data_IF_732454480726
#
_entry.id   IF_732454480726
#
_cell.length_a   1.000
_cell.length_b   1.000
_cell.length_c   1.000
_cell.angle_alpha   90.00
_cell.angle_beta   90.00
_cell.angle_gamma   90.00
#
_symmetry.space_group_name_H-M   'P 1'
#
loop_
_entity.id
_entity.type
_entity.pdbx_description
1 polymer ?
#
# COMPACT_ATOMS: atom_id res chain seq x y z
N UNK A 1 11.42 -3.97 20.71
CA UNK A 1 12.67 -2.54 20.45
C UNK A 1 12.05 -1.34 21.35
N UNK A 2 13.08 -1.08 22.30
CA UNK A 2 12.79 0.01 22.90
C UNK A 2 12.46 1.07 22.25
N UNK A 3 11.80 2.18 22.95
CA UNK A 3 11.89 3.51 21.80
C UNK A 3 13.22 4.25 21.84
N UNK A 4 14.14 4.21 22.63
CA UNK A 4 15.49 4.62 22.75
C UNK A 4 16.06 3.97 21.20
N UNK A 5 15.99 2.56 21.56
CA UNK A 5 16.76 2.00 20.37
C UNK A 5 16.47 2.42 18.34
N UNK A 6 14.86 2.45 18.66
CA UNK A 6 14.63 2.64 17.75
C UNK A 6 15.27 4.25 17.04
N UNK A 7 14.78 5.40 18.01
CA UNK A 7 15.68 6.52 17.64
C UNK A 7 16.72 6.41 18.00
N UNK A 8 18.05 5.57 18.21
CA UNK A 8 19.27 5.92 17.68
C UNK A 8 19.77 4.78 16.91
N UNK A 9 19.01 4.04 16.23
CA UNK A 9 18.96 3.43 14.71
C UNK A 9 18.44 4.54 13.49
N UNK A 10 17.21 5.09 13.85
CA UNK A 10 16.89 6.24 12.54
C UNK A 10 18.09 6.98 12.89
N UNK A 11 18.73 7.88 13.54
CA UNK A 11 19.54 8.36 13.78
C UNK A 11 20.70 8.14 13.20
N UNK A 12 21.29 6.67 13.44
CA UNK A 12 22.39 5.99 12.53
C UNK A 12 22.45 6.24 11.36
N UNK A 13 21.20 5.99 10.61
CA UNK A 13 20.49 5.44 9.03
C UNK A 13 20.51 7.04 8.39
N UNK A 14 20.43 7.54 9.01
CA UNK A 14 20.14 9.02 8.57
C UNK A 14 21.65 9.65 8.26
N UNK A 15 22.56 9.07 9.19
CA UNK A 15 24.26 9.16 8.60
C UNK A 15 24.85 8.00 7.69
N UNK A 16 23.65 7.48 7.30
CA UNK A 16 25.12 6.04 6.97
C UNK A 16 25.55 5.32 7.23
N UNK A 17 25.53 5.24 8.30
CA UNK A 17 26.54 3.98 9.48
C UNK A 17 25.95 2.65 9.70
N UNK A 18 24.61 2.58 8.85
CA UNK A 18 24.32 1.55 9.18
C UNK A 18 24.74 0.38 8.02
N UNK A 19 24.58 -0.79 8.13
CA UNK A 19 25.51 -2.05 6.87
C UNK A 19 23.40 -2.47 6.93
N UNK A 20 23.68 -2.61 5.63
CA UNK A 20 22.18 -3.35 5.32
C UNK A 20 21.44 -4.72 5.96
N UNK A 21 22.09 -5.50 7.11
CA UNK A 21 21.88 -6.32 7.76
C UNK A 21 21.35 -5.60 9.05
N UNK A 22 21.66 -5.01 9.57
CA UNK A 22 21.68 -3.78 10.79
C UNK A 22 20.32 -3.34 10.70
N UNK A 23 20.00 -3.09 8.98
CA UNK A 23 18.71 -2.09 8.58
C UNK A 23 18.06 -2.85 9.17
N UNK A 24 17.76 -4.13 8.29
CA UNK A 24 16.87 -5.61 8.13
C UNK A 24 16.64 -6.06 9.55
N UNK A 25 17.95 -5.69 10.49
CA UNK A 25 17.28 -6.00 12.02
C UNK A 25 16.73 -4.88 12.71
N UNK A 26 17.26 -3.62 12.34
CA UNK A 26 16.84 -2.90 13.61
C UNK A 26 15.20 -1.81 12.59
N UNK A 27 14.77 -1.76 11.51
CA UNK A 27 13.75 -1.73 10.92
C UNK A 27 12.85 -3.26 10.72
N UNK A 28 12.88 -3.95 10.97
CA UNK A 28 12.20 -5.18 10.91
C UNK A 28 11.87 -5.00 9.41
N UNK A 29 12.91 -5.44 8.40
CA UNK A 29 12.32 -5.69 7.01
C UNK A 29 12.05 -7.03 7.00
N UNK A 30 11.59 -7.62 6.21
CA UNK A 30 11.29 -9.41 5.91
C UNK A 30 11.05 -9.45 4.45
N UNK A 31 11.14 -8.51 3.74
CA UNK A 31 11.36 -8.73 2.01
C UNK A 31 11.75 -7.66 1.20
N UNK A 32 12.08 -7.39 0.02
CA UNK A 32 12.74 -7.07 -1.06
C UNK A 32 13.94 -5.93 -0.28
N UNK A 33 14.31 -6.50 0.27
CA UNK A 33 15.86 -6.32 1.45
C UNK A 33 17.07 -6.52 -0.22
N UNK A 34 17.98 -5.66 0.02
CA UNK A 34 19.18 -5.85 -0.90
C UNK A 34 19.85 -7.14 -0.26
N UNK A 35 19.49 -7.76 0.72
CA UNK A 35 20.27 -9.42 0.72
C UNK A 35 19.02 -10.71 0.48
N UNK A 36 18.19 -10.30 0.00
CA UNK A 36 17.25 -10.78 -0.22
C UNK A 36 17.41 -11.78 -2.19
N UNK A 37 17.62 -12.63 -2.57
CA UNK A 37 17.76 -13.30 -3.91
C UNK A 37 16.55 -12.83 -4.62
N UNK A 38 15.27 -13.02 -4.14
CA UNK A 38 14.02 -12.94 -4.82
C UNK A 38 13.67 -11.01 -5.00
N UNK A 39 14.66 -10.15 -4.65
CA UNK A 39 14.58 -8.70 -4.85
C UNK A 39 14.74 -8.24 -6.09
N UNK A 40 13.63 -7.35 -6.50
CA UNK A 40 13.96 -6.48 -7.69
C UNK A 40 15.30 -6.04 -8.10
N UNK A 41 15.76 -6.10 -9.57
CA UNK A 41 17.41 -5.66 -9.47
C UNK A 41 17.27 -4.41 -9.34
N UNK A 42 16.50 -3.67 -9.41
CA UNK A 42 16.69 -1.80 -9.05
C UNK A 42 16.79 -1.61 -8.01
N UNK A 43 15.97 -2.26 -6.72
CA UNK A 43 16.46 -1.97 -5.01
C UNK A 43 17.19 -2.53 -4.61
N UNK A 44 17.99 -3.57 -5.76
CA UNK A 44 19.57 -3.81 -4.88
C UNK A 44 20.86 -3.04 -5.40
N UNK A 45 20.29 -2.16 -6.27
CA UNK A 45 21.67 -1.08 -6.63
C UNK A 45 21.28 0.03 -5.66
N UNK A 46 20.17 0.06 -4.69
CA UNK A 46 20.79 1.27 -3.52
C UNK A 46 20.50 0.74 -2.70
N UNK A 47 21.21 0.29 -1.57
CA UNK A 47 21.18 -0.39 -0.58
C UNK A 47 21.06 0.25 0.44
N UNK A 48 21.27 1.85 0.56
CA UNK A 48 21.11 3.27 1.65
C UNK A 48 19.85 3.63 0.99
N UNK A 49 19.20 3.88 -0.18
CA UNK A 49 18.01 4.05 -0.12
C UNK A 49 16.86 4.20 0.77
N UNK A 50 16.21 5.53 1.08
CA UNK A 50 14.57 5.36 2.15
C UNK A 50 14.06 4.45 2.24
N UNK A 51 14.06 3.59 0.96
CA UNK A 51 13.08 2.20 0.58
C UNK A 51 14.41 1.26 0.53
N UNK A 52 15.07 0.78 1.54
CA UNK A 52 15.90 -0.64 1.73
C UNK A 52 15.05 -1.79 1.81
N UNK A 53 13.70 -2.06 1.87
CA UNK A 53 12.80 -3.22 1.74
C UNK A 53 11.62 -2.92 2.89
N UNK A 54 10.96 -3.82 2.71
CA UNK A 54 9.70 -3.78 3.60
C UNK A 54 9.30 -4.43 4.16
N UNK A 55 8.44 -3.98 5.75
CA UNK A 55 8.22 -5.27 6.68
C UNK A 55 6.79 -5.53 6.81
N UNK A 56 6.53 -6.77 5.72
CA UNK A 56 4.72 -7.29 6.05
C UNK A 56 4.52 -8.40 6.73
N UNK A 57 5.67 -8.83 7.76
CA UNK A 57 5.62 -10.25 8.64
C UNK A 57 5.53 -9.35 9.99
N UNK A 58 4.42 -9.65 10.67
CA UNK A 58 4.34 -8.95 11.96
C UNK A 58 3.65 -10.31 12.84
N UNK A 59 4.06 -10.56 14.07
CA UNK A 59 3.71 -11.50 15.44
C UNK A 59 3.20 -10.29 16.25
N UNK A 60 1.90 -9.67 16.39
CA UNK A 60 0.72 -9.56 17.21
C UNK A 60 0.36 -10.47 18.19
N UNK A 61 1.22 -10.20 19.86
CA UNK A 61 0.10 -10.77 20.83
C UNK A 61 -0.12 -9.78 21.87
N UNK A 62 -0.50 -10.19 22.45
CA UNK A 62 -0.74 -9.43 24.40
C UNK A 62 0.22 -9.98 25.09
N UNK A 63 0.96 -8.55 25.52
CA UNK A 63 1.73 -8.58 26.58
C UNK A 63 1.02 -9.10 28.16
N UNK A 64 0.95 -9.76 28.50
CA UNK A 64 0.81 -10.13 30.21
C UNK A 64 1.89 -10.63 31.11
N UNK A 65 1.67 -10.35 32.67
CA UNK A 65 2.76 -10.73 33.27
C UNK A 65 3.36 -12.28 32.89
N UNK A 66 2.14 -12.94 32.68
CA UNK A 66 2.14 -14.48 32.46
C UNK A 66 3.39 -14.54 30.80
N UNK A 67 3.29 -13.67 30.22
CA UNK A 67 3.62 -13.77 28.81
C UNK A 67 4.25 -12.34 28.16
N UNK A 68 5.60 -12.54 28.55
CA UNK A 68 6.28 -11.68 27.49
C UNK A 68 7.27 -11.89 26.40
N UNK A 69 7.41 -10.93 25.52
CA UNK A 69 8.17 -10.95 24.28
C UNK A 69 9.12 -10.34 25.08
N UNK A 70 10.41 -11.33 24.63
CA UNK A 70 11.88 -10.79 25.54
C UNK A 70 13.11 -10.95 24.27
N UNK A 71 12.57 -11.17 23.32
CA UNK A 71 13.28 -11.01 21.82
C UNK A 71 12.56 -11.10 20.68
N UNK A 72 12.55 -10.39 19.68
CA UNK A 72 12.12 -10.20 18.06
C UNK A 72 13.34 -9.71 17.85
N UNK A 73 13.03 -10.65 16.08
CA UNK A 73 14.21 -10.45 14.87
C UNK A 73 13.66 -11.19 13.98
N UNK A 74 14.98 -10.61 12.91
CA UNK A 74 14.34 -11.47 11.17
C UNK A 74 15.54 -12.25 11.22
N UNK A 75 15.31 -13.26 10.87
CA UNK A 75 16.20 -14.78 10.44
C UNK A 75 15.61 -15.35 9.15
N UNK A 76 16.42 -16.54 9.04
CA UNK A 76 16.75 -16.80 7.68
C UNK A 76 17.51 -15.85 6.74
N UNK A 77 18.14 -15.22 7.08
CA UNK A 77 18.86 -14.37 5.85
C UNK A 77 20.01 -14.90 4.72
N UNK A 78 20.27 -16.00 5.08
CA UNK A 78 21.22 -16.50 4.57
C UNK A 78 20.79 -17.54 3.54
N UNK A 79 21.16 -17.51 2.68
CA UNK A 79 21.44 -18.66 1.13
C UNK A 79 21.43 -20.09 1.54
N UNK A 80 20.47 -20.85 0.75
CA UNK A 80 20.89 -22.00 0.40
C UNK A 80 21.97 -22.35 0.38
N UNK A 81 22.92 -23.74 1.15
CA UNK A 81 23.76 -23.94 1.35
C UNK A 81 24.41 -24.58 -0.72
N UNK A 82 25.99 -24.01 -0.94
CA UNK A 82 25.87 -24.26 -1.99
C UNK A 82 25.43 -23.01 -3.33
N UNK A 83 24.44 -22.36 -2.98
CA UNK A 83 23.56 -21.61 -3.84
C UNK A 83 24.04 -20.00 -3.33
N UNK A 84 23.49 -18.94 -4.72
CA UNK A 84 22.94 -17.81 -4.35
C UNK A 84 21.50 -17.73 -3.81
N UNK A 85 20.79 -18.49 -3.75
CA UNK A 85 19.23 -18.31 -3.49
C UNK A 85 19.52 -18.03 -2.08
N UNK A 86 17.93 -17.43 -1.74
CA UNK A 86 17.50 -17.39 -0.10
C UNK A 86 16.41 -18.63 -0.61
N UNK A 87 16.21 -18.70 0.65
CA UNK A 87 15.09 -20.07 1.68
C UNK A 87 13.49 -19.59 0.24
N UNK A 88 13.59 -17.96 0.99
CA UNK A 88 12.11 -17.50 0.47
C UNK A 88 12.29 -16.09 -0.50
N UNK A 89 11.25 -15.46 -0.34
CA UNK A 89 11.38 -13.88 -1.00
C UNK A 89 11.19 -13.20 0.56
N UNK A 90 10.71 -13.87 1.45
CA UNK A 90 10.54 -13.34 2.75
C UNK A 90 11.41 -13.81 4.07
N UNK A 91 12.43 -13.38 4.04
CA UNK A 91 12.86 -13.57 5.61
C UNK A 91 11.77 -13.94 6.77
N UNK A 92 12.36 -14.99 7.58
CA UNK A 92 11.22 -15.28 8.56
C UNK A 92 11.61 -14.05 10.07
N UNK A 93 10.28 -14.04 10.76
CA UNK A 93 9.98 -13.49 12.26
C UNK A 93 9.92 -14.24 13.12
N UNK A 94 11.11 -14.49 13.75
CA UNK A 94 11.29 -15.34 15.54
C UNK A 94 11.08 -14.50 16.14
N UNK A 95 10.07 -14.57 16.96
CA UNK A 95 10.00 -14.03 18.78
C UNK A 95 9.98 -15.46 19.79
N UNK A 96 10.62 -14.97 20.59
CA UNK A 96 10.97 -15.37 21.62
C UNK A 96 10.14 -15.00 22.93
N UNK A 97 8.82 -15.74 23.16
CA UNK A 97 8.45 -15.39 24.64
C UNK A 97 8.88 -15.88 26.16
N UNK A 98 9.16 -15.10 27.12
CA UNK A 98 9.17 -15.81 28.50
C UNK A 98 7.68 -16.23 28.93
N UNK A 99 7.48 -17.41 29.91
CA UNK A 99 6.74 -17.61 30.62
C UNK A 99 6.67 -17.20 31.96
N UNK A 100 6.49 -17.00 32.78
CA UNK A 100 6.03 -16.14 33.92
C UNK A 100 7.55 -15.32 34.46
N UNK A 101 7.54 -14.30 34.19
CA UNK A 101 8.56 -12.91 34.78
C UNK A 101 8.92 -12.85 35.99
N UNK A 102 9.46 -13.26 36.93
CA UNK A 102 9.06 -12.56 38.64
C UNK A 102 9.90 -11.41 38.53
N UNK A 103 10.57 -10.56 37.58
CA UNK A 103 11.25 -9.76 37.85
C UNK A 103 10.64 -8.19 37.61
N UNK A 104 9.54 -8.19 37.21
CA UNK A 104 8.93 -6.71 37.50
C UNK A 104 7.50 -6.88 38.01
N UNK A 105 7.17 -6.36 39.10
CA UNK A 105 5.69 -5.75 39.73
C UNK A 105 5.66 -4.65 38.37
N UNK A 106 5.52 -5.10 37.46
CA UNK A 106 4.19 -4.45 36.55
C UNK A 106 2.97 -4.42 36.96
N UNK A 107 1.91 -3.41 37.37
CA UNK A 107 0.95 -3.73 37.10
C UNK A 107 0.24 -4.01 35.68
N UNK A 108 0.27 -4.55 35.78
CA UNK A 108 0.14 -5.89 34.15
C UNK A 108 -1.48 -6.01 34.10
N UNK A 109 -2.59 -6.00 34.10
CA UNK A 109 -3.77 -6.84 34.10
C UNK A 109 -3.40 -8.51 33.93
N UNK A 110 -3.39 -9.09 34.72
CA UNK A 110 -3.42 -10.92 34.40
C UNK A 110 -4.12 -11.41 33.62
N UNK A 111 -3.68 -12.39 32.63
CA UNK A 111 -4.62 -12.74 31.50
C UNK A 111 -5.93 -13.43 31.81
N UNK A 112 -6.95 -13.45 32.81
CA UNK A 112 -7.94 -12.92 33.37
C UNK A 112 -8.74 -11.93 33.06
N UNK A 113 -8.09 -10.73 33.67
CA UNK A 113 -8.68 -9.54 33.62
C UNK A 113 -8.17 -9.30 32.46
N UNK A 114 -7.09 -9.32 31.59
CA UNK A 114 -6.82 -9.23 29.84
C UNK A 114 -8.03 -9.64 29.30
N UNK A 115 -8.60 -10.83 29.35
CA UNK A 115 -9.42 -11.41 28.50
C UNK A 115 -10.99 -11.03 28.86
N UNK A 116 -10.87 -9.93 29.62
CA UNK A 116 -12.28 -9.00 29.55
C UNK A 116 -12.35 -8.13 28.43
N UNK A 117 -12.98 -8.49 27.56
CA UNK A 117 -13.77 -7.52 26.73
C UNK A 117 -13.18 -6.06 26.32
N UNK A 118 -13.27 -5.50 27.53
CA UNK A 118 -12.96 -4.56 28.30
C UNK A 118 -11.45 -3.96 27.83
N UNK A 119 -10.47 -4.52 28.00
CA UNK A 119 -9.17 -3.88 28.00
C UNK A 119 -8.85 -4.33 26.90
N UNK A 120 -9.34 -4.53 26.00
CA UNK A 120 -9.19 -5.25 24.15
C UNK A 120 -9.78 -3.37 23.43
N UNK A 121 -10.41 -2.97 23.61
CA UNK A 121 -11.00 -1.92 23.07
C UNK A 121 -9.81 -0.57 22.57
N UNK A 122 -9.87 -0.94 21.02
CA UNK A 122 -9.19 0.61 20.53
C UNK A 122 -9.83 1.96 21.21
N UNK A 123 -9.11 2.86 21.79
CA UNK A 123 -9.94 4.22 22.05
C UNK A 123 -10.61 5.11 21.35
N UNK A 124 -11.19 5.35 21.43
CA UNK A 124 -12.57 5.70 20.11
C UNK A 124 -12.21 6.65 20.04
N UNK A 125 -11.36 7.84 20.11
CA UNK A 125 -10.55 8.57 19.38
C UNK A 125 -9.75 8.12 18.68
N UNK A 126 -9.11 6.68 18.75
CA UNK A 126 -8.21 6.20 17.39
C UNK A 126 -9.36 5.87 16.49
N UNK A 127 -10.24 4.87 16.82
CA UNK A 127 -11.24 4.40 15.67
C UNK A 127 -11.97 5.87 14.75
N UNK A 128 -11.86 7.06 15.91
CA UNK A 128 -12.97 8.11 15.19
C UNK A 128 -11.58 8.85 14.12
N UNK A 129 -10.37 8.64 14.45
CA UNK A 129 -9.22 9.55 13.51
C UNK A 129 -9.40 7.94 12.08
N UNK A 130 -9.48 6.67 12.55
CA UNK A 130 -9.64 5.83 11.40
C UNK A 130 -10.84 6.30 10.75
N UNK A 131 -12.05 6.58 11.14
CA UNK A 131 -13.01 6.92 10.27
C UNK A 131 -12.83 8.20 9.12
N UNK A 132 -12.36 9.05 10.08
CA UNK A 132 -12.02 10.54 9.36
C UNK A 132 -10.91 10.06 7.68
N UNK A 133 -10.12 8.99 8.53
CA UNK A 133 -9.34 9.10 7.01
C UNK A 133 -9.93 8.24 5.96
N UNK A 134 -10.85 7.22 6.68
CA UNK A 134 -11.61 6.28 5.18
C UNK A 134 -12.42 7.17 4.40
N UNK A 135 -12.74 8.20 4.96
CA UNK A 135 -14.21 9.43 4.73
C UNK A 135 -13.20 9.90 3.82
N UNK A 136 -12.08 10.55 4.34
CA UNK A 136 -11.32 11.59 3.62
C UNK A 136 -11.00 10.85 2.14
N UNK A 137 -10.26 9.43 2.34
CA UNK A 137 -9.86 8.87 1.11
C UNK A 137 -11.06 8.31 0.50
N UNK A 138 -12.50 7.99 0.97
CA UNK A 138 -13.47 7.75 0.14
C UNK A 138 -13.85 8.59 -0.91
N UNK A 139 -13.66 10.58 -0.16
CA UNK A 139 -14.11 11.45 -0.97
C UNK A 139 -13.28 11.86 -2.36
N UNK A 140 -11.56 11.68 -1.86
CA UNK A 140 -10.65 12.04 -3.11
C UNK A 140 -11.33 10.67 -4.20
N UNK A 141 -11.13 9.46 -3.44
CA UNK A 141 -11.75 8.07 -4.61
C UNK A 141 -12.59 8.38 -5.47
N UNK A 142 -13.75 8.77 -4.86
CA UNK A 142 -14.83 9.44 -5.68
C UNK A 142 -14.73 10.50 -6.91
N UNK A 143 -14.00 11.68 -6.16
CA UNK A 143 -13.33 12.62 -7.19
C UNK A 143 -12.86 12.29 -8.39
N UNK A 144 -11.80 11.43 -8.02
CA UNK A 144 -10.83 10.99 -9.19
C UNK A 144 -11.68 10.05 -9.89
N UNK A 145 -12.21 8.98 -9.66
CA UNK A 145 -13.28 8.49 -10.62
C UNK A 145 -14.41 9.37 -10.89
N UNK A 146 -14.97 9.85 -10.81
CA UNK A 146 -15.57 11.39 -11.59
C UNK A 146 -14.71 11.84 -12.28
N UNK A 147 -13.48 12.48 -12.38
CA UNK A 147 -13.31 13.01 -13.12
C UNK A 147 -12.19 12.45 -14.73
N UNK A 148 -12.42 10.81 -13.77
CA UNK A 148 -11.77 9.74 -15.18
C UNK A 148 -12.96 9.60 -15.66
N UNK A 149 -14.39 9.20 -15.46
CA UNK A 149 -15.67 9.25 -15.77
C UNK A 149 -16.00 10.39 -17.16
N UNK A 150 -15.72 11.64 -16.65
CA UNK A 150 -15.52 12.98 -17.27
C UNK A 150 -14.70 12.66 -18.42
N UNK A 151 -13.69 12.99 -17.99
CA UNK A 151 -12.79 12.27 -19.62
C UNK A 151 -12.75 11.41 -20.66
N UNK A 152 -13.59 10.41 -20.01
CA UNK A 152 -13.89 9.04 -21.00
C UNK A 152 -15.09 9.65 -22.06
N UNK A 153 -15.97 10.32 -21.25
CA UNK A 153 -17.27 10.95 -22.07
C UNK A 153 -16.85 11.89 -23.30
N UNK A 154 -15.92 12.92 -22.65
CA UNK A 154 -15.31 13.59 -23.55
C UNK A 154 -14.63 13.11 -24.53
N UNK A 155 -13.55 12.03 -23.86
CA UNK A 155 -13.17 11.01 -25.30
C UNK A 155 -14.03 10.52 -26.43
N UNK A 156 -15.01 9.91 -25.85
CA UNK A 156 -15.79 9.75 -27.02
C UNK A 156 -16.46 10.96 -28.00
N UNK A 157 -16.98 11.73 -26.99
CA UNK A 157 -17.67 12.84 -27.99
C UNK A 157 -16.07 13.30 -28.81
N UNK A 158 -15.23 13.37 -28.61
CA UNK A 158 -13.87 14.40 -30.06
C UNK A 158 -13.62 12.88 -30.52
N UNK A 159 -13.91 11.57 -30.66
CA UNK A 159 -13.81 10.38 -31.48
C UNK A 159 -14.80 10.31 -32.19
N UNK A 160 -15.76 10.56 -32.05
CA UNK A 160 -16.98 10.75 -32.82
C UNK A 160 -16.83 12.09 -33.67
N UNK A 161 -16.78 13.21 -33.20
CA UNK A 161 -16.36 14.45 -33.73
C UNK A 161 -14.92 14.43 -35.18
N UNK A 162 -13.82 13.52 -34.40
CA UNK A 162 -13.13 13.29 -35.66
C UNK A 162 -13.31 12.66 -37.06
N UNK A 163 -14.51 11.60 -36.53
CA UNK A 163 -15.12 10.77 -37.99
C UNK A 163 -16.15 11.48 -38.28
N UNK A 164 -17.14 12.21 -37.97
CA UNK A 164 -18.02 13.47 -38.51
C UNK A 164 -16.89 14.24 -39.53
N UNK A 165 -15.54 14.56 -39.13
CA UNK A 165 -14.94 15.64 -39.60
C UNK A 165 -14.48 15.06 -41.07
N UNK A 166 -14.05 13.76 -40.25
CA UNK A 166 -13.47 13.22 -41.75
C UNK A 166 -14.52 12.69 -42.99
N UNK A 167 -16.03 12.42 -42.90
CA UNK A 167 -16.51 12.32 -43.50
C UNK A 167 -16.95 14.29 -44.10
N UNK A 168 -17.32 14.88 -43.46
CA UNK A 168 -17.14 16.41 -44.20
C UNK A 168 -16.29 16.64 -44.87
N UNK A 169 -15.08 16.27 -44.67
CA UNK A 169 -13.58 16.80 -45.49
C UNK A 169 -13.69 15.94 -46.59
N UNK A 170 -14.41 14.94 -47.09
CA UNK A 170 -14.21 13.89 -47.94
C UNK A 170 -15.34 14.73 -48.97
N UNK A 171 -16.51 15.65 -48.52
CA UNK A 171 -17.51 16.24 -49.25
C UNK A 171 -16.85 17.63 -49.57
N UNK A 172 -16.64 18.00 -48.96
CA UNK A 172 -15.77 19.50 -48.97
C UNK A 172 -14.35 19.82 -49.75
N UNK A 173 -13.63 19.29 -49.70
CA UNK A 173 -12.34 19.27 -50.45
C UNK A 173 -11.93 18.68 -51.76
N UNK A 174 -11.54 19.74 -52.46
CA UNK A 174 -11.10 19.16 -53.85
C UNK A 174 -9.66 18.81 -53.94
N UNK A 175 -8.73 19.25 -53.12
CA UNK A 175 -7.66 18.87 -53.05
C UNK A 175 -7.35 17.63 -52.26
N UNK A 176 -6.47 16.10 -53.28
CA UNK A 176 -6.43 15.28 -53.14
C UNK A 176 -5.25 15.01 -51.95
N UNK A 177 -4.32 16.10 -52.41
CA UNK A 177 -2.92 15.88 -51.11
C UNK A 177 -3.44 16.00 -49.91
N UNK A 178 -4.08 17.56 -49.91
CA UNK A 178 -4.26 17.61 -48.19
C UNK A 178 -5.43 17.07 -47.25
N UNK A 179 -6.30 16.30 -48.24
CA UNK A 179 -7.46 15.52 -47.77
C UNK A 179 -6.29 14.58 -47.22
N UNK A 180 -5.46 13.41 -48.08
CA UNK A 180 -4.59 12.36 -47.59
C UNK A 180 -4.17 12.58 -45.99
N UNK A 181 -3.57 13.87 -45.56
CA UNK A 181 -2.65 14.57 -44.68
C UNK A 181 -3.48 14.68 -43.30
N UNK A 182 -4.70 15.26 -43.76
CA UNK A 182 -5.92 15.30 -42.84
C UNK A 182 -6.70 14.37 -42.49
N UNK A 183 -6.70 12.99 -43.07
CA UNK A 183 -6.90 11.77 -42.74
C UNK A 183 -6.18 10.99 -42.04
N UNK A 184 -4.81 11.44 -42.26
CA UNK A 184 -3.87 10.99 -41.13
C UNK A 184 -4.02 11.63 -40.02
N UNK A 185 -3.79 12.60 -39.82
CA UNK A 185 -4.52 13.52 -38.51
C UNK A 185 -5.60 13.05 -36.96
N UNK A 186 -6.38 12.85 -38.10
CA UNK A 186 -8.26 12.99 -37.64
C UNK A 186 -8.17 11.32 -36.75
N UNK A 187 -7.53 10.44 -38.07
CA UNK A 187 -7.49 9.25 -37.20
C UNK A 187 -6.39 8.73 -36.07
N UNK A 188 -4.93 10.01 -36.45
CA UNK A 188 -4.05 9.30 -35.22
C UNK A 188 -4.60 10.01 -33.54
N UNK A 189 -5.71 10.93 -33.81
CA UNK A 189 -6.16 12.17 -32.43
C UNK A 189 -7.28 10.73 -32.10
N UNK A 190 -8.09 10.33 -32.83
CA UNK A 190 -9.06 9.42 -32.41
C UNK A 190 -8.60 7.97 -32.03
N UNK A 191 -7.51 7.60 -32.43
CA UNK A 191 -6.25 6.71 -31.66
C UNK A 191 -6.13 6.72 -30.18
N UNK A 192 -5.52 8.31 -30.26
CA UNK A 192 -5.26 8.73 -28.89
C UNK A 192 -6.41 8.69 -28.17
N UNK A 193 -7.27 9.18 -28.04
CA UNK A 193 -8.31 9.47 -27.54
C UNK A 193 -9.04 8.31 -27.56
N UNK A 194 -9.12 7.26 -28.07
CA UNK A 194 -9.50 5.72 -27.61
C UNK A 194 -8.56 5.31 -26.62
N UNK A 195 -7.38 4.96 -26.79
CA UNK A 195 -6.38 4.85 -25.52
C UNK A 195 -6.97 5.42 -24.52
N UNK A 196 -7.07 6.80 -24.61
CA UNK A 196 -7.24 7.76 -23.13
C UNK A 196 -8.82 7.45 -22.55
N UNK A 197 -9.63 6.81 -23.65
CA UNK A 197 -11.28 6.73 -23.10
C UNK A 197 -10.72 5.59 -22.43
N UNK A 198 -10.74 4.67 -22.95
CA UNK A 198 -10.34 3.33 -22.49
C UNK A 198 -9.65 3.43 -20.92
N UNK A 199 -8.64 3.94 -21.17
CA UNK A 199 -7.55 3.03 -19.64
C UNK A 199 -8.95 4.57 -18.62
N UNK A 200 -9.41 5.62 -19.08
CA UNK A 200 -10.03 6.41 -17.95
C UNK A 200 -11.36 5.52 -17.80
N UNK A 201 -12.16 4.70 -18.70
CA UNK A 201 -13.16 3.79 -18.61
C UNK A 201 -12.87 2.51 -17.17
N UNK A 202 -11.73 2.12 -17.74
CA UNK A 202 -11.47 1.03 -16.67
C UNK A 202 -10.79 1.26 -15.31
N UNK A 203 -10.08 2.69 -15.13
CA UNK A 203 -9.69 3.22 -13.72
C UNK A 203 -10.64 3.73 -13.06
N UNK A 204 -11.62 4.69 -14.01
CA UNK A 204 -12.74 5.83 -12.87
C UNK A 204 -13.55 4.59 -13.02
N UNK A 205 -13.90 3.50 -13.69
CA UNK A 205 -15.17 2.90 -13.33
C UNK A 205 -15.19 1.49 -12.36
N UNK A 206 -14.04 0.68 -13.32
CA UNK A 206 -14.33 -1.12 -13.04
C UNK A 206 -12.88 -0.45 -11.51
N UNK A 207 -11.87 0.04 -11.41
CA UNK A 207 -10.78 0.06 -10.41
C UNK A 207 -12.01 1.33 -9.21
N UNK A 208 -12.62 2.50 -9.49
CA UNK A 208 -12.93 3.62 -8.63
C UNK A 208 -14.40 2.83 -7.88
N UNK A 209 -15.17 2.29 -8.96
CA UNK A 209 -16.12 1.28 -8.10
C UNK A 209 -15.87 0.32 -6.62
N UNK A 210 -14.62 -0.46 -7.16
CA UNK A 210 -14.13 -1.51 -6.46
C UNK A 210 -13.41 -0.81 -5.13
N UNK A 211 -12.48 0.38 -5.18
CA UNK A 211 -12.29 0.59 -4.31
C UNK A 211 -13.24 1.18 -3.24
N UNK A 212 -13.97 2.21 -3.56
CA UNK A 212 -15.35 3.04 -3.65
C UNK A 212 -16.08 1.51 -2.08
N UNK A 213 -16.33 0.80 -2.73
CA UNK A 213 -16.94 -0.16 -2.41
C UNK A 213 -16.31 -1.03 -1.22
N UNK A 214 -15.20 -1.40 -1.30
CA UNK A 214 -14.18 -1.46 -0.32
C UNK A 214 -14.14 -0.45 1.04
N UNK A 215 -13.76 0.80 0.29
CA UNK A 215 -13.88 1.79 1.83
C UNK A 215 -15.49 1.80 2.10
N UNK A 216 -16.20 2.01 1.79
CA UNK A 216 -17.66 2.00 2.56
C UNK A 216 -18.21 0.80 3.49
N UNK A 217 -17.56 -0.23 3.15
CA UNK A 217 -17.60 -1.24 3.83
C UNK A 217 -16.78 -0.99 5.17
N UNK A 218 -15.56 -1.23 4.77
CA UNK A 218 -15.11 -0.93 6.13
C UNK A 218 -15.33 0.39 7.13
N UNK A 219 -16.18 1.15 6.74
CA UNK A 219 -16.10 2.51 7.38
C UNK A 219 -17.92 2.30 8.00
N UNK A 220 -18.58 1.03 7.43
CA UNK A 220 -19.77 0.62 7.94
C UNK A 220 -19.63 -0.32 9.10
N UNK A 221 -17.98 -1.23 8.96
CA UNK A 221 -17.77 -2.25 9.63
C UNK A 221 -17.43 -1.71 11.32
N UNK A 222 -16.65 -0.42 10.74
CA UNK A 222 -15.97 0.65 12.11
C UNK A 222 -16.88 1.21 12.59
N UNK A 223 -18.16 1.98 11.88
CA UNK A 223 -19.19 2.71 12.46
C UNK A 223 -20.16 1.44 13.16
N UNK A 224 -20.65 0.39 12.64
CA UNK A 224 -21.24 -0.82 13.24
C UNK A 224 -20.28 -0.86 14.77
N UNK A 225 -19.11 -1.41 14.83
CA UNK A 225 -18.26 -1.48 16.25
C UNK A 225 -18.84 0.01 17.06
N UNK A 226 -18.42 0.74 16.67
CA UNK A 226 -18.28 1.98 17.61
C UNK A 226 -19.82 2.48 18.51
N UNK A 227 -20.84 1.83 17.24
CA UNK A 227 -22.11 2.19 17.71
C UNK A 227 -22.45 1.11 19.06
N UNK A 228 -22.06 -0.26 18.86
CA UNK A 228 -22.49 -1.77 18.93
C UNK A 228 -22.24 -2.83 20.55
N UNK A 229 -20.37 -1.53 20.65
CA UNK A 229 -19.63 -2.21 21.50
C UNK A 229 -19.04 -0.86 22.43
N UNK A 230 -19.78 0.23 22.59
CA UNK A 230 -19.57 0.98 23.63
C UNK A 230 -20.52 1.25 24.39
N UNK A 231 -21.87 0.39 24.33
CA UNK A 231 -22.89 0.50 25.29
C UNK A 231 -23.09 -0.57 25.90
#
# INVERSE_FOLDING_TARGET
MHQDDIKNTLTRFEQYELNASECIQGFGITCDSPHNSWTKRILKQHPFAKDIGDRLDYIFYRRTNELCCIKSKVVMEEYIPHTQWSYSDHFAVHSLFALNNPSKELITPTAIEMNRPNLTHLQESTLQGIVALIQSDLTRSTQSSKRLMIIFVLSLVLILTCFILQIVLVHTSYDKGQLVVAFIFLFLFAVIFSIVGTVSLVVGFVHGEKEQRSLKQYLKDIQYYINHDFY
#
